data_IF_226421846509
#
_entry.id   IF_226421846509
#
_cell.length_a   1.000
_cell.length_b   1.000
_cell.length_c   1.000
_cell.angle_alpha   90.00
_cell.angle_beta   90.00
_cell.angle_gamma   90.00
#
_symmetry.space_group_name_H-M   'P 1'
#
loop_
_entity.id
_entity.type
_entity.pdbx_description
1 polymer ?
#
# COMPACT_ATOMS: atom_id res chain seq x y z
N UNK A 1 11.44 -7.56 -0.12
CA UNK A 1 10.12 -7.17 -0.03
C UNK A 1 9.37 -7.65 -1.77
N UNK A 2 10.22 -7.05 -2.54
CA UNK A 2 9.81 -7.76 -4.11
C UNK A 2 9.95 -9.04 -4.16
N UNK A 3 11.17 -9.69 -3.99
CA UNK A 3 11.44 -11.14 -4.40
C UNK A 3 10.56 -11.89 -3.34
N UNK A 4 10.10 -11.90 -2.10
CA UNK A 4 9.24 -12.41 -0.88
C UNK A 4 7.56 -12.41 -1.42
N UNK A 5 7.69 -11.04 -2.41
CA UNK A 5 6.17 -11.29 -2.70
C UNK A 5 5.91 -11.77 -4.40
N UNK A 6 7.01 -12.27 -4.66
CA UNK A 6 6.95 -12.88 -6.38
C UNK A 6 6.72 -11.81 -6.96
N UNK A 7 7.05 -10.44 -7.08
CA UNK A 7 7.05 -9.67 -7.90
C UNK A 7 7.76 -9.51 -8.59
N UNK A 8 7.13 -8.60 -10.11
CA UNK A 8 8.67 -8.58 -11.17
C UNK A 8 9.26 -7.28 -10.49
N UNK A 9 10.61 -6.65 -11.03
CA UNK A 9 11.93 -5.77 -10.40
C UNK A 9 11.00 -4.58 -11.22
N UNK A 10 10.06 -4.56 -12.32
CA UNK A 10 9.57 -3.48 -12.57
C UNK A 10 8.88 -2.60 -11.37
N UNK A 11 8.14 -3.01 -10.15
CA UNK A 11 7.46 -2.68 -9.02
C UNK A 11 8.98 -2.27 -7.65
N UNK A 12 10.01 -2.16 -8.47
CA UNK A 12 10.84 -1.41 -7.33
C UNK A 12 10.43 -0.12 -6.74
N UNK A 13 10.25 0.99 -7.64
CA UNK A 13 9.95 2.07 -7.56
C UNK A 13 8.95 1.96 -6.36
N UNK A 14 7.54 1.17 -6.48
CA UNK A 14 6.86 1.15 -5.80
C UNK A 14 7.06 0.24 -4.54
N UNK A 15 7.57 -0.27 -4.25
CA UNK A 15 8.21 -0.96 -2.81
C UNK A 15 9.28 0.24 -2.38
N UNK A 16 10.34 0.83 -2.95
CA UNK A 16 11.54 2.03 -2.06
C UNK A 16 10.26 3.03 -1.80
N UNK A 17 8.66 3.44 -2.61
CA UNK A 17 8.31 4.45 -1.77
C UNK A 17 7.59 3.86 -0.93
N UNK A 18 6.74 2.52 -1.14
CA UNK A 18 6.35 1.38 0.30
C UNK A 18 7.19 1.58 1.81
N UNK A 19 8.52 1.35 1.19
CA UNK A 19 9.04 1.11 2.54
C UNK A 19 9.42 2.60 2.98
N UNK A 20 10.11 3.35 2.75
CA UNK A 20 9.59 4.95 2.96
C UNK A 20 8.29 5.61 3.88
N UNK A 21 7.12 5.41 3.14
CA UNK A 21 5.92 5.41 3.38
C UNK A 21 5.71 4.99 4.95
N UNK A 22 6.17 3.59 5.16
CA UNK A 22 6.32 2.65 5.98
C UNK A 22 6.97 3.40 7.46
N UNK A 23 8.33 3.69 7.23
CA UNK A 23 9.57 4.28 7.84
C UNK A 23 8.94 5.70 8.39
N UNK A 24 8.10 6.44 7.69
CA UNK A 24 8.42 7.57 8.29
C UNK A 24 6.66 7.50 9.17
N UNK A 25 6.27 6.50 9.26
CA UNK A 25 5.21 6.26 10.20
C UNK A 25 4.87 4.83 11.20
N UNK A 26 6.47 4.85 11.28
CA UNK A 26 6.36 3.85 12.17
C UNK A 26 7.97 4.79 13.59
N UNK A 27 7.67 4.35 14.66
CA UNK A 27 8.38 5.17 16.08
C UNK A 27 9.89 4.34 15.53
N UNK A 28 10.90 5.24 15.23
CA UNK A 28 12.39 4.83 15.38
C UNK A 28 12.82 4.66 16.75
N UNK A 29 14.32 3.33 16.92
CA UNK A 29 14.85 3.48 17.66
C UNK A 29 15.33 4.39 18.73
N UNK A 30 15.44 5.32 18.22
CA UNK A 30 16.04 7.15 18.09
C UNK A 30 15.03 7.84 19.25
N UNK A 31 13.41 7.51 18.27
CA UNK A 31 12.71 8.63 18.81
C UNK A 31 11.25 7.25 19.24
N UNK A 32 11.50 6.71 19.91
CA UNK A 32 10.13 5.95 20.70
C UNK A 32 8.51 6.42 20.34
N UNK A 33 8.67 7.61 20.97
CA UNK A 33 7.21 8.47 21.52
C UNK A 33 7.01 9.29 20.52
N UNK A 34 7.27 9.54 19.16
CA UNK A 34 7.10 10.02 17.71
C UNK A 34 7.73 9.35 16.71
N UNK A 35 6.70 8.97 15.59
CA UNK A 35 6.83 8.57 14.48
C UNK A 35 7.40 10.15 13.45
N UNK A 36 8.28 9.92 12.87
CA UNK A 36 8.70 11.17 11.75
C UNK A 36 7.29 12.00 11.22
N UNK A 37 5.94 11.13 10.83
CA UNK A 37 4.93 11.91 10.81
C UNK A 37 4.51 12.91 11.44
N UNK A 38 4.12 12.19 12.41
CA UNK A 38 3.74 12.70 13.83
C UNK A 38 4.78 14.19 14.50
N UNK A 39 5.72 14.12 13.61
CA UNK A 39 6.63 15.20 13.79
C UNK A 39 6.46 16.69 13.21
N UNK A 40 6.08 16.47 11.75
CA UNK A 40 5.86 16.53 10.33
C UNK A 40 4.21 17.49 10.67
N UNK A 41 3.93 16.98 10.70
CA UNK A 41 2.05 16.89 10.56
C UNK A 41 1.66 16.99 11.56
N UNK A 42 1.86 16.75 12.88
CA UNK A 42 1.45 17.52 14.22
C UNK A 42 0.28 16.37 14.42
N UNK A 43 0.51 15.13 13.90
CA UNK A 43 -1.32 14.58 14.16
C UNK A 43 -0.76 12.70 13.69
N UNK A 44 -1.20 11.79 14.41
CA UNK A 44 -1.32 10.67 14.45
C UNK A 44 -1.66 9.92 13.06
N UNK A 45 -0.43 9.01 12.72
CA UNK A 45 -0.37 8.66 11.48
C UNK A 45 -2.01 7.55 11.72
N UNK A 46 -2.94 7.05 10.26
CA UNK A 46 -3.81 6.16 10.72
C UNK A 46 -2.92 5.48 9.59
N UNK A 47 -2.95 3.96 9.90
CA UNK A 47 -2.39 2.62 9.28
C UNK A 47 -3.18 1.80 9.09
N UNK A 48 -4.92 2.17 9.40
CA UNK A 48 -5.86 0.67 9.21
C UNK A 48 -6.22 0.32 7.70
N UNK A 49 -5.41 1.32 6.90
CA UNK A 49 -5.31 1.40 5.56
C UNK A 49 -4.52 0.57 4.80
N UNK A 50 -3.14 0.14 5.76
CA UNK A 50 -1.43 -0.37 5.17
C UNK A 50 -2.31 -2.42 4.76
N UNK A 51 -1.47 -2.26 4.05
CA UNK A 51 -1.39 -3.86 3.89
C UNK A 51 0.06 -4.57 3.66
N UNK A 52 0.26 -5.66 3.82
CA UNK A 52 1.63 -6.23 3.24
C UNK A 52 2.09 -6.28 1.63
N UNK A 53 3.30 -5.39 1.47
CA UNK A 53 3.48 -5.31 0.02
C UNK A 53 3.26 -6.56 -0.92
N UNK A 54 2.65 -6.53 -2.04
CA UNK A 54 1.99 -7.63 -2.90
C UNK A 54 0.82 -8.48 -2.46
N UNK A 55 0.00 -7.93 -1.27
CA UNK A 55 -1.19 -8.44 -1.44
C UNK A 55 -2.11 -8.52 -2.49
N UNK A 56 -2.70 -9.02 -2.50
CA UNK A 56 -4.28 -9.49 -3.87
C UNK A 56 -4.99 -8.01 -3.46
N UNK A 57 -5.13 -7.22 -4.19
CA UNK A 57 -5.90 -5.73 -4.47
C UNK A 57 -7.18 -6.35 -5.58
N UNK A 58 -8.28 -5.27 -5.40
CA UNK A 58 -8.89 -5.32 -6.42
C UNK A 58 -9.21 -4.14 -7.30
N UNK A 59 -9.47 -4.01 -8.63
CA UNK A 59 -9.50 -2.75 -8.82
C UNK A 59 -11.04 -2.68 -9.38
N UNK A 60 -11.46 -1.24 -8.81
CA UNK A 60 -12.77 -0.46 -9.07
C UNK A 60 -13.07 -0.50 -10.63
N UNK A 61 -13.83 -1.72 -10.73
CA UNK A 61 -14.49 -1.34 -12.51
C UNK A 61 -15.37 -0.20 -12.51
N UNK A 62 -15.32 0.64 -13.68
CA UNK A 62 -16.27 2.10 -13.70
C UNK A 62 -17.40 1.20 -14.12
N UNK A 63 -18.81 2.13 -13.90
CA UNK A 63 -19.95 1.62 -14.17
C UNK A 63 -19.69 1.32 -15.56
N UNK A 64 -19.67 2.15 -16.48
CA UNK A 64 -19.80 2.00 -17.99
C UNK A 64 -19.42 1.07 -18.11
N UNK A 65 -18.16 0.23 -18.02
CA UNK A 65 -17.47 -1.33 -18.31
C UNK A 65 -18.27 -2.29 -17.44
N UNK A 66 -19.11 -2.02 -16.72
CA UNK A 66 -19.82 -3.19 -15.67
C UNK A 66 -21.07 -3.83 -16.60
N UNK A 67 -21.31 -3.55 -17.78
CA UNK A 67 -22.32 -3.86 -18.18
C UNK A 67 -21.91 -5.02 -19.61
N UNK A 68 -20.96 -5.04 -19.67
CA UNK A 68 -20.36 -6.24 -20.57
C UNK A 68 -19.97 -7.64 -20.30
N UNK A 69 -20.94 -8.17 -19.17
CA UNK A 69 -20.90 -9.70 -18.66
C UNK A 69 -22.14 -9.81 -19.44
N UNK A 70 -21.89 -10.17 -20.76
CA UNK A 70 -23.12 -11.62 -21.20
C UNK A 70 -22.97 -12.94 -20.27
N UNK A 71 -24.50 -13.13 -20.19
CA UNK A 71 -24.81 -14.07 -19.59
C UNK A 71 -23.61 -15.48 -19.82
N UNK A 72 -23.46 -15.96 -18.86
CA UNK A 72 -22.22 -17.00 -19.00
C UNK A 72 -23.10 -18.50 -19.07
N UNK A 73 -23.15 -18.94 -20.25
CA UNK A 73 -24.23 -19.89 -20.62
C UNK A 73 -22.83 -21.12 -20.94
N UNK A 74 -23.23 -22.46 -20.32
CA UNK A 74 -23.00 -23.33 -20.47
C UNK A 74 -21.73 -24.38 -19.33
#
# INVERSE_FOLDING_TARGET
MLHYAGLDKSFWAEAAMTAIYIKNRLPSSKSPDKTPFEIVYKSKPNVKHMRIFGCKAFVLTPKEKRLEVGPQSS
#
